data_IF_775201219877
#
_entry.id   IF_775201219877
#
_cell.length_a   1.000
_cell.length_b   1.000
_cell.length_c   1.000
_cell.angle_alpha   90.00
_cell.angle_beta   90.00
_cell.angle_gamma   90.00
#
_symmetry.space_group_name_H-M   'P 1'
#
loop_
_entity.id
_entity.type
_entity.pdbx_description
1 polymer ?
#
# COMPACT_ATOMS: atom_id res chain seq x y z
N UNK A 1 -19.86 -14.47 15.54
CA UNK A 1 -19.98 -13.08 16.22
C UNK A 1 -18.05 -12.93 15.81
N UNK A 2 -17.54 -12.10 15.03
CA UNK A 2 -16.19 -12.15 14.88
C UNK A 2 -15.51 -11.29 16.44
N UNK A 3 -14.28 -11.43 16.53
CA UNK A 3 -13.43 -10.50 17.80
C UNK A 3 -13.75 -9.05 17.46
N UNK A 4 -14.04 -8.76 18.61
CA UNK A 4 -14.56 -7.13 18.40
C UNK A 4 -13.03 -6.16 19.43
N UNK A 5 -12.84 -5.40 18.15
CA UNK A 5 -11.43 -4.75 19.26
C UNK A 5 -11.29 -3.20 19.26
N UNK A 6 -11.13 -2.65 20.39
CA UNK A 6 -10.49 -0.92 20.59
C UNK A 6 -9.99 -0.49 20.47
N UNK A 7 -9.50 0.61 19.80
CA UNK A 7 -8.00 1.07 19.04
C UNK A 7 -8.17 2.54 19.60
N UNK A 8 -7.28 2.83 20.44
CA UNK A 8 -7.14 4.31 21.20
C UNK A 8 -6.34 5.06 19.92
N UNK A 9 -7.29 6.33 20.07
CA UNK A 9 -6.11 7.17 18.59
C UNK A 9 -6.42 8.53 19.68
N UNK A 10 -6.09 9.99 19.17
CA UNK A 10 -6.09 11.24 19.68
C UNK A 10 -7.35 11.74 18.96
N UNK A 11 -8.49 12.82 19.57
CA UNK A 11 -9.23 13.58 19.11
C UNK A 11 -8.96 14.10 17.49
N UNK A 12 -7.80 14.77 17.53
CA UNK A 12 -7.85 14.80 16.18
C UNK A 12 -7.52 13.59 14.89
N UNK A 13 -7.06 12.92 15.53
CA UNK A 13 -6.78 11.76 14.51
C UNK A 13 -8.31 11.53 14.09
N UNK A 14 -9.04 10.96 15.12
CA UNK A 14 -10.20 10.69 14.84
C UNK A 14 -11.18 11.83 13.83
N UNK A 15 -10.95 13.17 14.08
CA UNK A 15 -11.92 14.03 13.24
C UNK A 15 -11.15 13.87 12.18
N UNK A 16 -9.84 13.69 11.54
CA UNK A 16 -9.24 13.74 10.20
C UNK A 16 -9.92 12.64 9.40
N UNK A 17 -10.00 11.11 10.34
CA UNK A 17 -10.89 10.35 10.15
C UNK A 17 -11.86 10.05 9.37
N UNK A 18 -12.95 11.15 10.33
CA UNK A 18 -14.56 11.50 10.16
C UNK A 18 -14.58 12.00 9.03
N UNK A 19 -13.73 12.97 8.41
CA UNK A 19 -13.79 13.81 7.17
C UNK A 19 -14.01 12.94 6.43
N UNK A 20 -12.91 12.16 6.00
CA UNK A 20 -12.75 10.73 5.18
C UNK A 20 -13.77 9.65 5.29
N UNK A 21 -14.27 8.98 5.96
CA UNK A 21 -15.14 8.32 6.42
C UNK A 21 -16.52 7.95 5.67
N UNK A 22 -16.88 9.64 5.81
CA UNK A 22 -18.34 10.01 4.86
C UNK A 22 -19.60 9.06 5.68
N UNK A 23 -20.29 8.09 4.76
CA UNK A 23 -21.26 6.97 5.69
C UNK A 23 -20.95 6.07 6.01
N UNK A 24 -19.80 5.56 5.68
CA UNK A 24 -19.36 4.54 5.97
C UNK A 24 -19.26 4.10 7.24
N UNK A 25 -19.32 2.94 7.89
CA UNK A 25 -18.99 2.12 9.20
C UNK A 25 -17.89 2.33 9.65
N UNK A 26 -17.25 2.95 11.05
CA UNK A 26 -15.92 2.90 10.87
C UNK A 26 -15.05 1.32 10.86
N UNK A 27 -15.40 0.38 10.89
CA UNK A 27 -14.93 -0.83 10.74
C UNK A 27 -15.03 -1.21 9.29
N UNK A 28 -16.29 -0.56 8.25
CA UNK A 28 -15.74 -1.13 6.69
C UNK A 28 -14.78 0.06 6.42
N UNK A 29 -14.75 1.39 6.73
CA UNK A 29 -14.13 2.21 6.24
C UNK A 29 -12.53 2.22 6.82
N UNK A 30 -12.09 1.72 8.11
CA UNK A 30 -10.60 1.24 8.27
C UNK A 30 -10.29 0.17 7.87
N UNK A 31 -10.76 -1.14 7.28
CA UNK A 31 -10.77 -1.97 6.76
C UNK A 31 -10.17 -1.63 5.56
N UNK A 32 -10.92 -0.72 4.78
CA UNK A 32 -10.98 -0.10 3.54
C UNK A 32 -9.35 0.43 3.29
N UNK A 33 -9.35 1.30 3.90
CA UNK A 33 -8.24 1.73 4.02
C UNK A 33 -6.68 1.22 4.41
N UNK A 34 -7.24 -0.13 5.43
CA UNK A 34 -6.07 -0.68 5.65
C UNK A 34 -5.76 -2.03 4.44
N UNK A 35 -6.46 -1.88 3.82
CA UNK A 35 -5.90 -2.90 2.54
C UNK A 35 -5.84 -1.95 1.17
N UNK A 36 -6.43 -0.91 1.14
CA UNK A 36 -5.88 0.50 0.15
C UNK A 36 -4.00 0.89 0.33
N UNK A 37 -3.60 0.66 1.20
CA UNK A 37 -2.37 0.76 2.04
C UNK A 37 -1.39 -0.43 2.22
N UNK A 38 -1.88 -1.67 2.62
CA UNK A 38 -1.20 -2.94 1.56
C UNK A 38 -1.07 -3.06 0.34
N UNK A 39 -1.96 -2.44 -0.47
CA UNK A 39 -1.89 -2.59 -1.86
C UNK A 39 -1.38 -1.61 -2.08
N UNK A 40 -0.73 0.02 -1.92
CA UNK A 40 -0.08 0.72 -2.04
C UNK A 40 1.19 0.01 -2.10
N UNK A 41 1.77 -0.06 -0.97
CA UNK A 41 2.88 -1.01 0.07
C UNK A 41 3.30 -2.08 -1.04
N UNK A 42 2.63 -3.26 -1.80
CA UNK A 42 2.98 -4.27 -2.69
C UNK A 42 3.48 -3.87 -3.83
N UNK A 43 2.57 -2.56 -4.58
CA UNK A 43 2.81 -2.30 -5.82
C UNK A 43 4.20 -0.99 -5.95
N UNK A 44 4.27 -0.58 -4.51
CA UNK A 44 5.68 -0.03 -4.88
C UNK A 44 6.64 -0.92 -4.87
N UNK A 45 6.63 -1.78 -3.91
CA UNK A 45 7.88 -3.20 -4.07
C UNK A 45 7.58 -3.94 -5.47
N UNK A 46 6.61 -3.95 -5.82
CA UNK A 46 6.24 -4.50 -7.53
C UNK A 46 7.37 -3.92 -8.44
N UNK A 47 6.76 -2.48 -8.16
CA UNK A 47 7.53 -1.62 -9.26
C UNK A 47 9.23 -1.48 -9.03
N UNK A 48 9.44 -1.47 -7.78
CA UNK A 48 11.02 -1.74 -7.30
C UNK A 48 11.68 -2.57 -7.99
N UNK A 49 11.54 -3.99 -7.93
CA UNK A 49 11.71 -5.04 -8.33
C UNK A 49 12.09 -4.95 -10.15
N UNK A 50 11.07 -4.41 -10.39
CA UNK A 50 10.53 -3.99 -12.42
C UNK A 50 11.89 -3.54 -12.54
N UNK A 51 11.82 -2.61 -11.76
CA UNK A 51 13.08 -1.40 -12.45
C UNK A 51 14.30 -2.17 -11.70
N UNK A 52 14.69 -2.78 -11.22
CA UNK A 52 15.79 -4.21 -10.77
C UNK A 52 16.04 -4.89 -12.14
N UNK A 53 15.06 -5.43 -12.27
CA UNK A 53 14.89 -6.42 -13.28
C UNK A 53 15.26 -5.81 -14.93
N UNK A 54 14.59 -4.53 -14.99
CA UNK A 54 15.36 -3.93 -16.40
C UNK A 54 16.68 -3.47 -16.65
N UNK A 55 17.27 -3.11 -15.34
CA UNK A 55 18.46 -2.88 -15.29
C UNK A 55 19.63 -4.01 -15.67
N UNK A 56 19.15 -4.91 -14.72
CA UNK A 56 20.00 -6.34 -15.22
C UNK A 56 19.71 -6.85 -16.80
N UNK A 57 18.62 -6.45 -17.63
CA UNK A 57 17.92 -6.87 -18.96
C UNK A 57 18.57 -6.14 -19.80
N UNK A 58 19.26 -4.85 -19.88
CA UNK A 58 19.99 -3.66 -19.83
C UNK A 58 21.28 -4.18 -20.08
N UNK A 59 22.05 -4.63 -18.82
CA UNK A 59 23.24 -5.49 -18.73
C UNK A 59 23.25 -6.21 -19.95
N UNK A 60 22.78 -7.44 -19.53
CA UNK A 60 23.02 -8.65 -20.27
C UNK A 60 22.82 -8.50 -21.69
N UNK A 61 21.97 -7.58 -22.27
CA UNK A 61 21.63 -7.01 -23.80
C UNK A 61 22.75 -6.12 -24.33
N UNK A 62 23.41 -5.17 -23.29
CA UNK A 62 24.82 -4.01 -23.60
C UNK A 62 26.22 -5.66 -24.09
N UNK A 63 25.95 -6.71 -22.95
CA UNK A 63 27.28 -7.34 -23.39
C UNK A 63 27.05 -8.58 -24.20
N UNK A 64 25.94 -8.45 -24.35
CA UNK A 64 25.87 -9.62 -25.60
C UNK A 64 25.51 -8.94 -27.27
N UNK A 65 25.82 -7.68 -26.79
CA UNK A 65 26.35 -6.39 -28.50
C UNK A 65 28.09 -6.31 -28.74
N UNK A 66 28.35 -6.96 -27.70
CA UNK A 66 30.08 -6.67 -27.20
C UNK A 66 30.53 -8.07 -27.85
N UNK A 67 30.11 -8.69 -28.50
CA UNK A 67 30.08 -10.45 -28.75
C UNK A 67 29.84 -10.77 -30.08
#
# INVERSE_FOLDING_TARGET
MGKVATITVSGETKELLSKLKGRETWDSFLRRLALEELKRRRDKVRGELEKLLELEYEEVRSWAREF
#
